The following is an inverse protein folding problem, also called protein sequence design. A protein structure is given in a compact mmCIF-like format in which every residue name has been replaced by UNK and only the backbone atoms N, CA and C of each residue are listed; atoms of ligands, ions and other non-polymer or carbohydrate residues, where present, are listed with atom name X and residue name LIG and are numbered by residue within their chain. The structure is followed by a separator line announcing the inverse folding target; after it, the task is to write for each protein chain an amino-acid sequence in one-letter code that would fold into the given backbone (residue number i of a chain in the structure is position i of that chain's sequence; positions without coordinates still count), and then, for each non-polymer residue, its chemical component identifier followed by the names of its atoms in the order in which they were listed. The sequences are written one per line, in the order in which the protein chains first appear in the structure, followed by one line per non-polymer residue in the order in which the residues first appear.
data_IF_843821339018
#
_entry.id   IF_843821339018
#
_cell.length_a   1.000
_cell.length_b   1.000
_cell.length_c   1.000
_cell.angle_alpha   90.00
_cell.angle_beta   90.00
_cell.angle_gamma   90.00
#
_symmetry.space_group_name_H-M   'P 1'
#
loop_
_entity.id
_entity.type
_entity.pdbx_description
1 polymer ?
#
# COMPACT_ATOMS: atom_id res chain seq x y z
N UNK A 1 55.03 -42.78 7.21
CA UNK A 1 54.50 -41.77 7.76
C UNK A 1 53.94 -41.09 6.57
N UNK A 2 52.50 -41.43 7.14
CA UNK A 2 51.74 -41.04 6.29
C UNK A 2 51.35 -39.08 6.33
N UNK A 3 51.60 -38.79 4.71
CA UNK A 3 51.45 -37.35 4.99
C UNK A 3 50.19 -36.94 4.50
N UNK A 4 49.08 -36.55 5.44
CA UNK A 4 47.35 -36.54 5.17
C UNK A 4 47.71 -35.28 4.92
N UNK A 5 46.90 -34.69 3.25
CA UNK A 5 46.71 -33.67 2.72
C UNK A 5 45.22 -32.60 3.06
N UNK A 6 45.43 -32.01 4.18
CA UNK A 6 44.28 -30.92 4.29
C UNK A 6 43.30 -29.94 3.06
N UNK A 7 42.76 -30.76 2.93
CA UNK A 7 41.80 -30.01 2.08
C UNK A 7 41.14 -28.60 2.81
N UNK A 8 41.46 -27.55 2.36
CA UNK A 8 40.54 -26.25 2.95
C UNK A 8 39.17 -25.93 1.85
N UNK A 9 38.31 -26.29 2.48
CA UNK A 9 36.74 -25.94 2.17
C UNK A 9 36.70 -24.86 2.56
N UNK A 10 36.70 -23.33 1.80
CA UNK A 10 36.19 -22.20 1.65
C UNK A 10 34.76 -22.21 1.67
N UNK A 11 34.22 -21.86 3.14
CA UNK A 11 32.68 -21.61 3.26
C UNK A 11 32.41 -20.45 2.66
N UNK A 12 32.27 -20.11 1.18
CA UNK A 12 31.19 -18.93 1.18
C UNK A 12 30.11 -18.92 2.21
N UNK A 13 30.50 -17.92 3.21
CA UNK A 13 28.83 -17.82 4.25
C UNK A 13 28.51 -16.29 3.21
N UNK A 14 27.89 -16.67 2.25
CA UNK A 14 26.66 -15.95 1.72
C UNK A 14 25.90 -15.14 2.29
N UNK A 15 25.69 -14.88 3.19
CA UNK A 15 24.55 -13.81 4.08
C UNK A 15 23.36 -14.55 3.26
N UNK A 16 22.45 -14.50 3.81
CA UNK A 16 21.19 -14.76 3.38
C UNK A 16 20.43 -13.52 4.24
N UNK A 17 20.46 -12.74 3.08
CA UNK A 17 19.84 -11.46 3.13
C UNK A 17 18.24 -11.32 3.75
N UNK A 18 17.86 -11.67 5.03
CA UNK A 18 16.52 -11.61 5.25
C UNK A 18 15.72 -11.01 4.47
N UNK A 19 14.72 -11.28 3.60
CA UNK A 19 13.61 -10.78 2.69
C UNK A 19 12.88 -10.16 3.95
N UNK A 20 13.00 -8.77 4.06
CA UNK A 20 12.65 -7.80 5.16
C UNK A 20 10.65 -8.06 4.62
N UNK A 21 10.45 -8.68 5.49
CA UNK A 21 8.83 -9.05 5.26
C UNK A 21 8.11 -7.44 5.00
N UNK A 22 6.63 -7.48 4.76
CA UNK A 22 5.90 -6.47 4.68
C UNK A 22 5.06 -6.00 5.84
N UNK A 23 5.27 -4.68 6.68
CA UNK A 23 4.96 -4.22 7.75
C UNK A 23 3.12 -3.93 7.43
N UNK A 24 2.67 -4.23 8.44
CA UNK A 24 0.98 -3.76 8.30
C UNK A 24 0.74 -2.63 9.19
N UNK A 25 0.40 -1.38 8.73
CA UNK A 25 -0.04 -0.77 9.96
C UNK A 25 -1.72 -0.88 9.70
N UNK A 26 -2.48 -1.16 10.81
CA UNK A 26 -3.67 -0.92 10.82
C UNK A 26 -4.46 0.75 11.59
N UNK A 27 -5.15 0.93 11.17
CA UNK A 27 -5.81 2.21 11.93
C UNK A 27 -6.31 1.76 13.25
N UNK A 28 -5.44 2.65 14.01
CA UNK A 28 -5.24 3.86 14.19
C UNK A 28 -3.76 3.80 14.63
N UNK A 29 -3.07 2.52 14.74
CA UNK A 29 -1.81 2.63 15.25
C UNK A 29 -1.11 3.44 14.58
N UNK A 30 0.12 4.27 15.34
CA UNK A 30 1.17 5.41 14.83
C UNK A 30 1.69 4.69 13.20
N UNK A 31 1.84 5.78 12.04
CA UNK A 31 2.42 5.54 10.97
C UNK A 31 3.83 5.29 11.37
N UNK A 32 4.35 4.95 10.67
CA UNK A 32 5.97 4.74 10.18
C UNK A 32 6.49 6.36 10.23
N UNK A 33 7.63 6.54 11.33
CA UNK A 33 8.47 7.64 11.67
C UNK A 33 9.53 7.89 10.18
N UNK A 34 9.98 7.02 10.04
CA UNK A 34 10.94 7.49 9.18
C UNK A 34 10.11 6.87 7.47
N UNK A 35 11.10 6.78 6.47
CA UNK A 35 10.30 7.25 5.25
C UNK A 35 11.01 5.95 4.24
N UNK A 36 11.52 5.02 4.89
CA UNK A 36 12.66 4.15 4.30
C UNK A 36 12.24 3.21 2.97
N UNK A 37 10.62 2.49 3.68
CA UNK A 37 10.50 1.71 2.73
C UNK A 37 9.03 2.61 1.83
N UNK A 38 9.00 2.29 0.79
CA UNK A 38 7.94 2.38 0.02
C UNK A 38 6.15 2.20 0.94
N UNK A 39 5.41 3.17 0.86
CA UNK A 39 4.46 2.97 1.45
C UNK A 39 3.13 2.91 0.63
N UNK A 40 2.03 1.85 1.10
CA UNK A 40 0.75 2.01 -0.50
C UNK A 40 0.02 1.84 0.77
N UNK A 41 -1.05 2.58 0.51
CA UNK A 41 -2.39 3.20 1.22
C UNK A 41 -3.47 1.94 0.56
N UNK A 42 -4.01 0.96 1.65
CA UNK A 42 -5.02 0.50 0.81
C UNK A 42 -6.87 0.84 1.40
N UNK A 43 -7.00 2.13 0.38
CA UNK A 43 -8.03 2.91 0.19
C UNK A 43 -9.21 2.41 -0.60
N UNK A 44 -10.39 2.13 0.02
CA UNK A 44 -11.83 1.76 -1.25
C UNK A 44 -12.64 1.57 -0.10
N UNK A 45 -13.46 0.37 -1.00
CA UNK A 45 -14.83 -0.32 -0.35
C UNK A 45 -14.64 -0.93 1.19
N UNK A 46 -14.93 -0.48 1.77
CA UNK A 46 -14.87 -1.48 3.47
C UNK A 46 -16.34 -1.35 3.98
N UNK A 47 -17.23 -2.14 3.35
CA UNK A 47 -18.67 -2.48 3.54
C UNK A 47 -18.76 -2.88 4.71
N UNK A 48 -18.36 -2.78 6.01
CA UNK A 48 -18.82 -3.03 7.41
C UNK A 48 -19.21 -4.72 7.27
N UNK A 49 -18.40 -5.24 6.18
CA UNK A 49 -18.18 -6.75 6.44
C UNK A 49 -19.32 -7.54 4.86
N UNK A 50 -19.87 -6.88 4.37
CA UNK A 50 -20.55 -7.39 3.17
C UNK A 50 -19.99 -7.24 1.89
N UNK A 51 -18.83 -6.33 2.11
CA UNK A 51 -17.35 -6.36 0.54
C UNK A 51 -16.66 -7.20 1.24
N UNK A 52 -16.15 -8.09 0.40
CA UNK A 52 -14.87 -8.90 0.42
C UNK A 52 -13.36 -7.92 0.51
N UNK A 53 -12.86 -9.09 1.82
CA UNK A 53 -11.94 -8.09 2.33
C UNK A 53 -10.42 -8.39 1.61
N UNK A 54 -10.69 -7.51 0.03
CA UNK A 54 -9.44 -7.40 -0.70
C UNK A 54 -8.31 -7.13 0.03
N UNK A 55 -8.46 -6.25 1.05
CA UNK A 55 -7.24 -5.74 1.98
C UNK A 55 -6.46 -6.95 2.47
N UNK A 56 -6.66 -8.07 2.57
CA UNK A 56 -6.09 -9.14 3.38
C UNK A 56 -5.42 -9.65 1.93
N UNK A 57 -6.20 -10.07 1.36
CA UNK A 57 -5.38 -10.49 -0.44
C UNK A 57 -4.20 -9.95 -0.56
N UNK A 58 -4.45 -8.38 -1.20
CA UNK A 58 -3.18 -6.90 -1.61
C UNK A 58 -2.27 -7.58 -0.43
N UNK A 59 -2.32 -7.30 1.44
CA UNK A 59 -1.20 -7.85 2.37
C UNK A 59 -0.85 -9.26 2.33
N UNK A 60 -1.51 -10.48 2.35
CA UNK A 60 -0.96 -11.86 1.52
C UNK A 60 -0.05 -11.69 0.47
N UNK A 61 -0.44 -11.07 -0.87
CA UNK A 61 0.11 -11.44 -1.83
C UNK A 61 1.83 -10.57 -1.99
N UNK A 62 1.60 -9.45 -1.15
CA UNK A 62 3.06 -8.53 -0.55
C UNK A 62 3.41 -9.11 1.13
N UNK A 63 3.28 -10.16 1.16
CA UNK A 63 3.94 -10.06 2.65
C UNK A 63 5.24 -10.55 2.29
N UNK A 64 6.30 -10.62 1.76
CA UNK A 64 7.33 -11.11 1.40
C UNK A 64 8.03 -9.87 0.79
N UNK A 65 7.89 -8.73 0.55
CA UNK A 65 7.86 -7.62 -0.18
C UNK A 65 7.99 -6.70 1.25
N UNK A 66 9.59 -5.85 1.29
CA UNK A 66 10.03 -4.79 1.56
C UNK A 66 9.12 -3.90 1.65
N UNK A 67 7.89 -3.36 2.27
CA UNK A 67 6.77 -2.16 2.02
C UNK A 67 6.02 -1.67 3.13
N UNK A 68 5.77 -1.07 3.76
CA UNK A 68 4.59 -0.50 4.53
C UNK A 68 2.84 -0.57 3.78
N UNK A 69 2.18 -1.19 4.63
CA UNK A 69 1.01 -1.46 4.00
C UNK A 69 0.47 -0.88 5.21
N UNK A 70 -0.44 0.48 4.46
CA UNK A 70 -1.27 1.17 5.48
C UNK A 70 -2.82 0.55 5.01
N UNK A 71 -3.65 0.70 6.22
CA UNK A 71 -4.58 -0.39 6.10
C UNK A 71 -5.57 0.31 7.00
N UNK A 72 -6.39 1.15 5.76
CA UNK A 72 -7.82 1.98 6.68
C UNK A 72 -8.41 1.18 7.97
N UNK A 73 -8.57 -0.15 7.12
CA UNK A 73 -9.61 -1.64 7.58
C UNK A 73 -9.45 -2.21 9.01
N UNK A 74 -9.92 -1.61 9.83
CA UNK A 74 -9.80 -1.75 11.12
C UNK A 74 -10.95 -3.13 11.80
N UNK A 75 -10.34 -3.95 12.69
CA UNK A 75 -11.58 -4.87 13.64
C UNK A 75 -12.54 -4.46 14.50
N UNK A 76 -11.84 -3.62 15.17
CA UNK A 76 -12.91 -3.07 16.08
C UNK A 76 -13.81 -1.52 15.86
N UNK A 77 -14.05 -1.73 14.18
CA UNK A 77 -15.06 -0.66 14.19
C UNK A 77 -16.15 -0.88 15.04
N UNK A 78 -16.94 0.29 15.42
CA UNK A 78 -17.98 0.38 16.17
C UNK A 78 -19.25 0.66 15.18
N UNK A 79 -19.94 0.61 14.72
CA UNK A 79 -21.30 1.34 14.49
C UNK A 79 -22.02 2.14 15.23
N UNK A 80 -21.79 1.90 16.65
CA UNK A 80 -22.18 3.67 17.45
C UNK A 80 -21.63 4.66 17.24
N UNK A 81 -20.13 4.56 16.85
CA UNK A 81 -19.12 6.05 16.22
C UNK A 81 -20.28 6.77 15.39
N UNK A 82 -19.90 8.26 16.46
CA UNK A 82 -21.18 8.53 14.93
C UNK A 82 -20.32 9.49 14.23
N UNK A 83 -20.81 9.59 12.63
CA UNK A 83 -19.75 10.10 11.63
C UNK A 83 -20.04 12.02 11.81
N UNK A 84 -19.25 12.40 12.84
CA UNK A 84 -19.34 13.75 13.58
C UNK A 84 -17.74 13.85 13.94
N UNK A 85 -17.10 15.33 13.26
CA UNK A 85 -15.92 15.44 13.87
C UNK A 85 -15.37 15.34 15.37
N UNK A 86 -16.38 15.96 16.33
CA UNK A 86 -16.90 16.15 17.91
C UNK A 86 -16.63 14.25 18.03
N UNK A 87 -16.87 13.55 17.38
CA UNK A 87 -16.83 11.77 18.14
C UNK A 87 -15.15 11.36 17.93
N UNK A 88 -14.65 11.12 19.12
CA UNK A 88 -13.11 10.81 18.88
C UNK A 88 -12.61 9.79 18.27
N UNK A 89 -13.15 8.54 18.15
CA UNK A 89 -13.05 7.61 17.42
C UNK A 89 -12.97 7.35 15.73
N UNK A 90 -14.39 8.56 15.40
CA UNK A 90 -14.17 8.82 14.51
C UNK A 90 -13.57 9.91 13.89
N UNK A 91 -13.11 10.81 14.51
CA UNK A 91 -11.94 11.58 13.87
C UNK A 91 -10.28 11.10 14.19
N UNK A 92 -9.97 10.17 15.12
CA UNK A 92 -8.94 9.47 15.11
C UNK A 92 -9.02 8.46 13.63
N UNK A 93 -9.84 7.74 13.42
CA UNK A 93 -10.29 7.43 12.01
C UNK A 93 -9.77 8.19 11.04
N UNK A 94 -10.53 9.40 10.94
CA UNK A 94 -10.48 9.90 9.39
C UNK A 94 -9.23 10.89 9.86
N UNK A 95 -8.63 11.30 10.70
CA UNK A 95 -7.48 12.00 10.78
C UNK A 95 -6.44 11.23 10.17
N UNK A 96 -6.37 9.49 10.72
CA UNK A 96 -5.29 8.63 10.31
C UNK A 96 -5.54 8.75 8.98
N UNK A 97 -6.69 7.98 8.17
CA UNK A 97 -6.78 7.93 6.95
C UNK A 97 -6.07 9.23 5.99
N UNK A 98 -6.08 10.28 6.77
CA UNK A 98 -5.78 11.52 5.56
C UNK A 98 -4.12 11.21 5.72
N UNK A 99 -3.77 11.03 7.17
CA UNK A 99 -1.87 11.42 7.20
C UNK A 99 -1.75 9.81 6.31
N UNK A 100 -2.16 8.92 6.32
CA UNK A 100 -1.88 7.64 5.77
C UNK A 100 -1.93 7.96 4.03
N UNK A 101 -2.96 8.61 3.69
CA UNK A 101 -3.39 8.58 2.13
C UNK A 101 -1.85 9.96 1.93
N UNK A 102 -1.94 10.41 2.42
CA UNK A 102 -0.57 11.99 2.08
C UNK A 102 0.70 11.10 2.07
N UNK A 103 1.05 10.45 2.99
CA UNK A 103 2.41 9.73 3.24
C UNK A 103 2.69 8.56 2.36
N UNK A 104 1.59 8.32 1.17
CA UNK A 104 1.62 7.21 0.48
C UNK A 104 2.25 6.99 -0.33
N UNK A 105 3.30 6.42 -1.06
CA UNK A 105 3.99 6.79 -2.32
C UNK A 105 2.88 5.88 -3.50
N UNK A 106 2.00 5.30 -3.09
CA UNK A 106 1.31 4.59 -3.75
C UNK A 106 0.09 3.91 -3.13
N UNK A 107 -1.60 4.50 -3.69
CA UNK A 107 -2.49 4.85 -3.23
C UNK A 107 -3.57 3.76 -3.99
N UNK A 108 -3.92 2.70 -3.51
CA UNK A 108 -4.99 1.69 -4.58
C UNK A 108 -6.21 2.26 -4.14
N UNK A 109 -7.15 2.85 -4.49
CA UNK A 109 -8.68 3.11 -4.53
C UNK A 109 -9.34 1.81 -5.04
N UNK A 110 -10.10 0.83 -4.23
CA UNK A 110 -10.62 -0.06 -5.18
C UNK A 110 -12.62 0.40 -4.37
N UNK A 111 -13.14 0.57 -5.49
CA UNK A 111 -14.35 0.99 -5.72
C UNK A 111 -15.39 -0.70 -6.47
N UNK A 112 -15.62 -1.40 -5.24
CA UNK A 112 -16.33 -2.63 -5.35
C UNK A 112 -17.60 -2.94 -6.03
N UNK A 113 -18.11 -3.02 -6.56
CA UNK A 113 -19.13 -3.89 -7.12
C UNK A 113 -20.42 -3.87 -6.14
N UNK A 114 -21.52 -2.85 -6.28
CA UNK A 114 -22.35 -2.56 -5.37
C UNK A 114 -22.33 -2.01 -4.06
N UNK A 115 -21.30 -1.50 -3.99
CA UNK A 115 -20.69 -0.60 -2.51
C UNK A 115 -20.86 0.90 -3.21
N UNK A 116 -21.12 1.85 -1.85
CA UNK A 116 -21.22 2.98 -2.50
C UNK A 116 -19.98 3.68 -2.22
N UNK A 117 -19.25 3.52 -1.18
CA UNK A 117 -17.71 3.99 -1.05
C UNK A 117 -17.62 5.31 -1.21
N UNK A 118 -18.79 6.14 -0.65
CA UNK A 118 -18.54 8.24 -0.98
C UNK A 118 -17.46 8.70 -0.86
N UNK A 119 -17.10 8.27 0.59
CA UNK A 119 -15.66 8.84 1.31
C UNK A 119 -14.18 8.74 0.03
N UNK A 120 -14.41 7.36 -0.16
CA UNK A 120 -13.33 6.70 -1.14
C UNK A 120 -13.33 7.69 -2.74
N UNK A 121 -14.87 8.45 -2.89
CA UNK A 121 -14.49 9.25 -3.72
C UNK A 121 -13.89 10.59 -3.78
N UNK A 122 -14.20 11.40 -2.14
CA UNK A 122 -13.78 12.10 -1.64
C UNK A 122 -11.63 12.20 -1.84
N UNK A 123 -11.45 10.96 -1.27
CA UNK A 123 -10.04 10.36 -1.29
C UNK A 123 -9.52 10.32 -2.77
N UNK A 124 -10.37 9.79 -3.73
CA UNK A 124 -9.50 9.36 -5.07
C UNK A 124 -9.90 10.97 -5.82
N UNK A 125 -11.14 12.02 -5.27
CA UNK A 125 -10.21 13.19 -5.56
C UNK A 125 -9.03 14.02 -5.35
N UNK A 126 -8.67 13.59 -3.99
CA UNK A 126 -7.82 14.17 -3.81
C UNK A 126 -6.38 13.99 -3.68
N UNK A 127 -6.21 13.02 -4.17
CA UNK A 127 -4.99 11.89 -4.70
C UNK A 127 -5.21 12.12 -6.31
N UNK A 128 -6.21 12.34 -7.34
CA UNK A 128 -6.58 12.07 -8.72
C UNK A 128 -5.22 13.04 -9.13
N UNK A 129 -4.54 13.65 -8.36
CA UNK A 129 -3.30 14.51 -9.29
C UNK A 129 -1.96 13.63 -8.30
N UNK A 130 -0.68 13.35 -9.37
CA UNK A 130 0.58 13.81 -8.46
C UNK A 130 1.04 11.85 -9.54
N UNK A 131 0.25 10.84 -9.76
CA UNK A 131 0.08 9.82 -10.32
C UNK A 131 0.42 8.60 -9.24
N UNK A 132 -0.02 8.51 -8.11
CA UNK A 132 0.25 7.96 -7.14
C UNK A 132 -1.20 6.80 -7.07
N UNK A 133 -1.93 7.46 -7.64
CA UNK A 133 -3.38 6.87 -7.54
C UNK A 133 -2.86 5.06 -8.35
N UNK A 134 -3.75 4.08 -8.31
CA UNK A 134 -4.50 2.87 -9.11
C UNK A 134 -5.63 2.71 -8.53
N UNK A 135 -6.54 2.90 -9.58
CA UNK A 135 -7.98 2.36 -9.12
C UNK A 135 -8.53 1.03 -9.58
N UNK A 136 -8.84 0.32 -8.74
CA UNK A 136 -9.58 -1.27 -9.00
C UNK A 136 -11.09 -0.07 -8.99
N UNK A 137 -11.53 -0.66 -10.63
CA UNK A 137 -13.39 -0.06 -10.17
C UNK A 137 -14.23 -1.04 -11.38
N UNK A 138 -14.75 -2.23 -11.18
CA UNK A 138 -15.34 -2.97 -11.83
C UNK A 138 -16.44 -2.67 -11.88
N UNK A 139 -17.04 -3.58 -13.40
CA UNK A 139 -18.54 -3.38 -13.84
C UNK A 139 -19.18 -3.47 -12.16
N UNK A 140 -20.76 -2.44 -12.34
CA UNK A 140 -21.39 -2.89 -11.41
C UNK A 140 -21.23 -1.74 -10.29
N UNK A 141 -19.88 -0.75 -9.86
CA UNK A 141 -19.87 0.36 -9.34
C UNK A 141 -20.58 1.60 -9.69
N UNK A 142 -21.53 1.47 -8.75
CA UNK A 142 -23.22 2.68 -8.98
C UNK A 142 -22.71 4.00 -9.64
N UNK A 143 -20.98 4.64 -9.08
CA UNK A 143 -20.67 5.69 -9.99
C UNK A 143 -19.27 5.48 -11.05
N UNK A 144 -19.41 4.57 -11.29
CA UNK A 144 -17.95 3.75 -12.41
C UNK A 144 -17.90 5.00 -13.18
N UNK A 145 -18.73 5.32 -14.28
CA UNK A 145 -18.70 6.13 -15.81
C UNK A 145 -17.93 7.54 -15.24
N UNK A 146 -18.31 8.18 -13.71
CA UNK A 146 -17.10 9.23 -13.04
C UNK A 146 -16.16 8.61 -12.77
N UNK A 147 -16.24 7.84 -12.43
CA UNK A 147 -14.62 7.44 -11.62
C UNK A 147 -14.24 7.28 -13.26
N UNK A 148 -14.44 6.49 -14.33
CA UNK A 148 -13.51 6.05 -15.41
C UNK A 148 -13.38 7.91 -16.63
N UNK A 149 -14.08 8.64 -16.21
CA UNK A 149 -13.75 10.14 -17.00
C UNK A 149 -12.85 10.91 -16.17
N UNK A 150 -13.09 10.27 -14.87
CA UNK A 150 -11.96 11.41 -14.09
C UNK A 150 -10.44 10.58 -13.71
N UNK A 151 -10.23 9.05 -14.02
CA UNK A 151 -9.22 8.49 -13.95
C UNK A 151 -8.71 9.21 -15.54
N UNK A 152 -9.13 9.08 -16.83
CA UNK A 152 -8.66 9.28 -17.90
C UNK A 152 -8.53 10.71 -18.10
N UNK A 153 -9.31 11.53 -17.30
CA UNK A 153 -8.94 13.31 -17.44
C UNK A 153 -7.81 13.63 -16.70
N UNK A 154 -7.32 12.95 -15.68
CA UNK A 154 -5.81 12.61 -14.99
C UNK A 154 -4.84 12.12 -14.67
N UNK A 155 -5.40 11.16 -16.24
CA UNK A 155 -3.84 10.27 -16.20
C UNK A 155 -3.84 9.25 -15.18
N UNK A 156 -4.98 9.00 -14.51
CA UNK A 156 -5.03 8.08 -12.98
C UNK A 156 -4.90 6.50 -13.60
N UNK A 157 -3.99 5.41 -13.39
CA UNK A 157 -4.37 4.29 -13.73
C UNK A 157 -5.15 3.34 -13.54
N UNK A 158 -6.26 3.08 -14.27
CA UNK A 158 -7.44 2.00 -13.95
C UNK A 158 -7.18 0.77 -13.86
N UNK A 159 -7.75 -0.05 -13.45
CA UNK A 159 -7.02 -2.03 -13.59
C UNK A 159 -8.76 -2.25 -13.55
N UNK A 160 -9.23 -3.96 -14.04
CA UNK A 160 -10.60 -4.24 -13.90
C UNK A 160 -10.69 -4.86 -12.76
N UNK A 161 -9.07 -5.58 -12.37
CA UNK A 161 -9.31 -6.66 -11.35
C UNK A 161 -8.24 -6.74 -10.04
N UNK A 162 -8.49 -7.33 -8.97
CA UNK A 162 -7.51 -7.74 -8.13
C UNK A 162 -6.11 -8.46 -8.83
N UNK A 163 -5.46 -9.35 -9.70
CA UNK A 163 -4.97 -9.67 -10.55
C UNK A 163 -3.97 -9.13 -11.14
N UNK A 164 -5.26 -7.80 -11.86
CA UNK A 164 -3.82 -6.48 -12.56
C UNK A 164 -3.85 -5.60 -11.64
N UNK A 165 -4.75 -5.19 -10.47
CA UNK A 165 -4.06 -4.39 -9.69
C UNK A 165 -2.83 -5.00 -8.76
N UNK A 166 -2.70 -6.01 -8.31
CA UNK A 166 -1.61 -6.67 -7.90
C UNK A 166 -0.26 -6.53 -8.61
N UNK A 167 -0.19 -7.16 -10.45
CA UNK A 167 0.71 -6.71 -11.41
C UNK A 167 1.06 -5.45 -11.31
N UNK A 168 0.19 -4.61 -11.98
CA UNK A 168 0.57 -2.40 -11.20
C UNK A 168 1.40 -2.35 -10.55
N UNK A 169 0.99 -2.69 -9.05
CA UNK A 169 1.72 -2.48 -8.07
C UNK A 169 2.99 -3.33 -7.94
N UNK A 170 3.29 -4.23 -8.28
CA UNK A 170 4.71 -4.81 -8.19
C UNK A 170 5.50 -3.94 -9.41
N UNK A 171 4.94 -3.91 -10.56
CA UNK A 171 5.55 -3.14 -10.82
C UNK A 171 6.06 -1.14 -10.34
N UNK A 172 5.17 -0.61 -9.74
CA UNK A 172 5.60 0.11 -8.98
C UNK A 172 6.16 0.07 -8.06
N UNK A 173 6.30 -0.67 -7.38
CA UNK A 173 7.38 -1.10 -6.12
C UNK A 173 8.69 -1.38 -6.60
N UNK A 174 9.06 -2.28 -7.72
CA UNK A 174 10.08 -2.10 -9.02
C UNK A 174 10.97 -1.01 -8.96
N UNK A 175 9.95 -0.35 -9.46
CA UNK A 175 10.03 1.61 -9.69
C UNK A 175 10.84 2.11 -9.17
N UNK A 176 10.27 2.10 -7.86
CA UNK A 176 10.22 2.70 -6.16
C UNK A 176 11.79 2.36 -5.81
N UNK A 177 12.08 0.95 -5.76
CA UNK A 177 13.34 0.68 -5.17
C UNK A 177 14.40 0.72 -6.16
N UNK A 178 14.10 0.81 -7.90
CA UNK A 178 15.16 1.13 -8.57
C UNK A 178 15.53 2.96 -8.51
N UNK A 179 14.47 3.49 -8.09
CA UNK A 179 14.69 4.83 -8.30
C UNK A 179 15.76 5.12 -6.45
N UNK A 180 15.09 4.96 -5.77
CA UNK A 180 15.92 5.06 -4.23
C UNK A 180 17.19 4.36 -4.10
N UNK A 181 17.46 3.23 -4.82
CA UNK A 181 19.12 2.70 -4.86
C UNK A 181 19.78 3.56 -5.92
N UNK A 182 19.28 4.15 -6.81
CA UNK A 182 20.32 5.22 -7.51
C UNK A 182 20.52 6.29 -6.91
N UNK A 183 19.77 6.81 -6.20
CA UNK A 183 19.96 8.30 -5.24
C UNK A 183 21.03 7.63 -3.99
N UNK A 184 20.80 6.72 -3.31
CA UNK A 184 21.10 6.00 -2.43
C UNK A 184 23.18 5.88 -2.84
N UNK A 185 22.96 5.32 -4.13
CA UNK A 185 24.14 4.98 -4.86
C UNK A 185 25.33 5.91 -4.89
N UNK A 186 24.83 7.14 -5.57
CA UNK A 186 25.46 8.54 -5.40
C UNK A 186 25.70 9.46 -4.69
N UNK A 187 25.18 9.27 -2.65
CA UNK A 187 25.44 9.61 -1.99
C UNK A 187 27.34 9.68 -1.96
N UNK A 188 28.00 10.49 -1.37
CA UNK A 188 29.06 10.61 -1.05
C UNK A 188 29.35 9.90 -0.02
N UNK A 189 30.06 8.91 0.47
CA UNK A 189 30.58 8.00 1.22
C UNK A 189 30.58 8.82 2.40
N UNK A 190 30.20 8.79 3.73
CA UNK A 190 30.53 9.23 4.46
C UNK A 190 31.89 9.03 5.07
N UNK A 191 32.28 10.17 5.02
CA UNK A 191 34.03 10.57 5.50
C UNK A 191 34.14 10.00 6.88
N UNK A 192 34.98 9.45 6.75
CA UNK A 192 35.29 8.70 8.60
C UNK A 192 35.59 9.35 9.86
#
# INVERSE_FOLDING_TARGET
MIKLLMGVVALLAGGLAHAEEARVFVSPVALPADHMRPRVFLGGSIDMGNAPDWQKEVIAALGQDEVDLLNPRRADWNPAWKPVASEPNFRTQVEWELAALDSADIVIMNFSAGSQAPVSLLEMGLHARGGKLIVLCPEGYWRKGNVDITAARYGVKQVADLPELLAELRKRLAAYRQAHRAVTANLPAKAP
#
